data_IF_238327822170
#
_entry.id   IF_238327822170
#
_cell.length_a   1.000
_cell.length_b   1.000
_cell.length_c   1.000
_cell.angle_alpha   90.00
_cell.angle_beta   90.00
_cell.angle_gamma   90.00
#
_symmetry.space_group_name_H-M   'P 1'
#
loop_
_entity.id
_entity.type
_entity.pdbx_description
1 polymer ?
#
# COMPACT_ATOMS: atom_id res chain seq x y z
N UNK A 1 5.05 43.34 24.88
CA UNK A 1 4.48 42.20 23.99
C UNK A 1 4.93 40.77 24.81
N UNK A 2 3.72 40.33 25.50
CA UNK A 2 3.79 39.08 26.54
C UNK A 2 4.40 37.72 25.89
N UNK A 3 5.38 37.01 26.79
CA UNK A 3 5.46 35.89 26.11
C UNK A 3 4.79 34.72 26.41
N UNK A 4 3.65 35.04 26.67
CA UNK A 4 2.23 34.21 26.22
C UNK A 4 2.14 33.98 25.00
N UNK A 5 2.18 35.74 23.85
CA UNK A 5 2.11 35.04 22.38
C UNK A 5 3.12 34.94 21.73
N UNK A 6 4.11 34.42 22.23
CA UNK A 6 5.31 33.77 21.49
C UNK A 6 5.02 32.51 21.48
N UNK A 7 5.07 31.89 22.91
CA UNK A 7 4.69 30.44 23.14
C UNK A 7 3.25 29.74 22.18
N UNK A 8 2.61 30.65 22.36
CA UNK A 8 1.20 29.89 21.60
C UNK A 8 1.89 29.99 20.39
N UNK A 9 2.16 30.74 19.01
CA UNK A 9 2.89 30.96 18.08
C UNK A 9 3.39 29.72 18.10
N UNK A 10 4.62 29.31 18.82
CA UNK A 10 5.55 28.35 18.63
C UNK A 10 4.58 27.12 18.14
N UNK A 11 3.38 26.87 19.64
CA UNK A 11 2.90 25.66 19.62
C UNK A 11 2.16 25.22 18.50
N UNK A 12 1.41 26.56 17.85
CA UNK A 12 1.08 26.66 16.42
C UNK A 12 1.43 25.78 15.34
N UNK A 13 3.08 26.22 15.48
CA UNK A 13 3.78 25.71 14.20
C UNK A 13 3.74 24.50 14.47
N UNK A 14 4.80 24.11 15.63
CA UNK A 14 4.71 22.57 15.81
C UNK A 14 3.81 21.59 16.07
N UNK A 15 2.47 22.04 16.12
CA UNK A 15 1.47 21.19 15.72
C UNK A 15 0.94 21.02 14.48
N UNK A 16 0.78 22.25 13.66
CA UNK A 16 0.58 22.15 11.81
C UNK A 16 2.04 21.39 11.59
N UNK A 17 3.38 20.89 11.45
CA UNK A 17 3.84 20.15 11.24
C UNK A 17 3.63 18.78 11.83
N UNK A 18 3.52 18.98 12.83
CA UNK A 18 2.26 17.04 13.24
C UNK A 18 1.51 16.65 12.25
N UNK A 19 0.52 17.59 12.57
CA UNK A 19 -0.42 17.15 11.51
C UNK A 19 -0.71 16.99 10.44
N UNK A 20 0.04 17.61 9.37
CA UNK A 20 0.41 17.39 8.09
C UNK A 20 1.67 15.90 8.05
N UNK A 21 1.94 15.37 8.96
CA UNK A 21 3.17 14.51 9.09
C UNK A 21 1.97 13.17 9.07
N UNK A 22 0.75 12.95 10.34
CA UNK A 22 0.42 12.29 10.44
C UNK A 22 -0.71 11.83 9.16
N UNK A 23 -1.08 12.30 8.43
CA UNK A 23 -1.96 12.25 7.57
C UNK A 23 -1.39 11.67 6.05
N UNK A 24 0.04 12.19 5.40
CA UNK A 24 0.61 11.47 4.34
C UNK A 24 1.23 10.33 4.39
N UNK A 25 1.64 9.94 5.86
CA UNK A 25 2.42 8.37 6.13
C UNK A 25 1.44 7.14 6.30
N UNK A 26 0.06 8.00 6.97
CA UNK A 26 -1.31 7.23 6.49
C UNK A 26 -1.39 6.40 5.35
N UNK A 27 -1.70 7.40 4.27
CA UNK A 27 -1.80 7.00 3.05
C UNK A 27 -0.90 6.11 2.03
N UNK A 28 0.76 6.65 2.58
CA UNK A 28 1.14 5.70 2.22
C UNK A 28 1.54 4.32 3.15
N UNK A 29 1.31 4.27 3.92
CA UNK A 29 1.15 2.82 4.79
C UNK A 29 0.25 2.18 4.22
N UNK A 30 -0.50 2.69 4.09
CA UNK A 30 -1.81 2.02 3.26
C UNK A 30 -2.04 1.69 2.43
N UNK A 31 -1.58 2.68 1.21
CA UNK A 31 -0.71 1.96 -0.29
C UNK A 31 -0.11 0.72 -0.23
N UNK A 32 1.16 0.96 0.71
CA UNK A 32 2.44 0.16 0.90
C UNK A 32 1.70 -1.79 1.44
N UNK A 33 0.48 -0.99 2.70
CA UNK A 33 -0.23 -2.13 3.07
C UNK A 33 -1.15 -3.52 1.68
N UNK A 34 -1.56 -2.46 0.88
CA UNK A 34 -2.26 -3.31 -0.10
C UNK A 34 -1.83 -3.57 -0.99
N UNK A 35 -0.38 -3.05 -1.29
CA UNK A 35 0.48 -3.77 -2.70
C UNK A 35 1.13 -5.37 -1.64
N UNK A 36 1.48 -5.00 -0.14
CA UNK A 36 1.59 -6.51 0.02
C UNK A 36 0.57 -7.40 0.35
N UNK A 37 -0.56 -7.32 0.15
CA UNK A 37 -1.68 -8.04 0.52
C UNK A 37 -1.87 -8.53 -0.99
N UNK A 38 -1.78 -7.78 -2.37
CA UNK A 38 -1.58 -7.86 -3.61
C UNK A 38 -0.83 -9.25 -3.95
N UNK A 39 0.26 -8.28 -3.17
CA UNK A 39 1.35 -9.62 -3.52
C UNK A 39 1.14 -11.21 -3.24
N UNK A 40 0.49 -11.27 -2.02
CA UNK A 40 0.30 -12.19 -1.18
C UNK A 40 -0.88 -12.70 -1.78
N UNK A 41 -1.66 -12.02 -2.31
CA UNK A 41 -3.10 -12.60 -3.33
C UNK A 41 -2.88 -13.45 -4.23
N UNK A 42 -1.85 -12.75 -5.00
CA UNK A 42 -1.59 -13.46 -6.04
C UNK A 42 -0.36 -14.50 -5.94
N UNK A 43 0.43 -14.87 -4.91
CA UNK A 43 1.45 -16.01 -4.73
C UNK A 43 0.10 -17.25 -4.39
N UNK A 44 -0.99 -16.67 -4.00
CA UNK A 44 -1.94 -17.79 -3.30
C UNK A 44 -2.52 -18.40 -4.18
N UNK A 45 -3.18 -17.75 -4.92
CA UNK A 45 -3.78 -18.12 -6.68
C UNK A 45 -2.78 -18.48 -7.54
N UNK A 46 -1.76 -17.94 -7.19
CA UNK A 46 -0.91 -19.07 -8.71
C UNK A 46 -0.39 -20.22 -8.01
N UNK A 47 -0.60 -20.57 -6.53
CA UNK A 47 -0.12 -21.53 -5.91
C UNK A 47 -1.01 -22.49 -5.91
N UNK A 48 -2.35 -22.16 -5.81
CA UNK A 48 -3.36 -22.99 -5.54
C UNK A 48 -3.88 -23.19 -7.22
N UNK A 49 -3.45 -22.53 -8.71
CA UNK A 49 -3.85 -22.78 -9.45
C UNK A 49 -2.72 -23.90 -10.14
N UNK A 50 -1.65 -23.61 -9.98
CA UNK A 50 -0.89 -24.25 -10.53
C UNK A 50 -0.59 -25.93 -9.90
N UNK A 51 -0.72 -26.16 -8.75
CA UNK A 51 -0.36 -27.33 -7.86
C UNK A 51 -1.56 -27.88 -7.51
N UNK A 52 -2.82 -26.81 -7.06
CA UNK A 52 -4.10 -28.20 -6.89
C UNK A 52 -5.46 -27.71 -8.07
N UNK A 53 -5.03 -26.84 -8.76
CA UNK A 53 -6.28 -26.58 -10.02
C UNK A 53 -7.49 -26.31 -9.47
N UNK A 54 -7.69 -25.71 -8.12
CA UNK A 54 -8.60 -25.68 -7.94
C UNK A 54 -9.34 -24.34 -8.35
N UNK A 55 -10.60 -24.16 -8.53
CA UNK A 55 -11.64 -23.71 -9.01
C UNK A 55 -11.41 -21.99 -8.47
N UNK A 56 -11.31 -20.96 -9.13
CA UNK A 56 -10.86 -19.50 -8.96
C UNK A 56 -12.20 -19.01 -7.77
N UNK A 57 -13.14 -19.43 -7.56
CA UNK A 57 -14.44 -19.26 -6.92
C UNK A 57 -13.90 -19.90 -5.29
N UNK A 58 -13.27 -20.70 -5.43
CA UNK A 58 -13.29 -21.73 -4.08
C UNK A 58 -11.92 -21.00 -3.24
N UNK A 59 -10.85 -19.95 -4.04
CA UNK A 59 -9.75 -19.49 -3.84
C UNK A 59 -10.34 -17.99 -3.00
N UNK A 60 -11.22 -17.49 -3.92
CA UNK A 60 -12.03 -16.29 -3.72
C UNK A 60 -12.79 -16.33 -2.00
N UNK A 61 -13.80 -17.54 -2.11
CA UNK A 61 -14.17 -17.70 -0.74
C UNK A 61 -13.21 -18.59 0.37
N UNK A 62 -12.36 -19.26 0.37
CA UNK A 62 -11.25 -19.38 1.35
C UNK A 62 -10.73 -18.01 1.76
N UNK A 63 -10.39 -17.21 0.22
CA UNK A 63 -9.63 -16.04 0.94
C UNK A 63 -10.49 -14.76 2.00
N UNK A 64 -11.80 -14.79 1.76
CA UNK A 64 -13.17 -14.21 2.30
C UNK A 64 -13.34 -14.44 3.57
N UNK A 65 -13.23 -16.10 3.64
CA UNK A 65 -13.21 -16.85 5.24
C UNK A 65 -12.12 -16.59 5.83
N UNK A 66 -11.17 -16.38 5.48
CA UNK A 66 -9.98 -16.08 6.22
C UNK A 66 -9.77 -14.69 6.46
N UNK A 67 -10.57 -13.28 6.13
CA UNK A 67 -10.31 -12.35 6.47
C UNK A 67 -8.70 -11.48 6.19
N UNK A 68 -7.97 -12.27 5.65
CA UNK A 68 -6.26 -11.86 5.59
C UNK A 68 -6.45 -10.67 4.93
N UNK A 69 -6.89 -10.05 4.25
CA UNK A 69 -6.69 -8.94 3.36
C UNK A 69 -7.86 -7.74 3.30
N UNK A 70 -8.10 -7.06 4.34
CA UNK A 70 -9.10 -5.83 4.61
C UNK A 70 -8.82 -4.54 3.32
N UNK A 71 -7.80 -4.49 2.78
CA UNK A 71 -7.13 -3.19 2.24
C UNK A 71 -7.65 -3.62 0.13
N UNK A 72 -7.80 -4.72 0.53
CA UNK A 72 -8.26 -5.79 -1.19
C UNK A 72 -10.08 -5.54 -1.18
N UNK A 73 -10.61 -5.35 -0.38
CA UNK A 73 -12.16 -4.84 -0.33
C UNK A 73 -12.51 -6.69 -1.15
N UNK A 74 -12.06 -7.89 -0.81
CA UNK A 74 -12.33 -8.59 -1.62
C UNK A 74 -14.17 -9.37 -1.51
N UNK A 75 -14.79 -8.93 -0.55
CA UNK A 75 -16.33 -9.34 -0.44
C UNK A 75 -16.87 -8.07 -1.53
N UNK A 76 -16.72 -7.33 -2.09
CA UNK A 76 -17.00 -6.67 -2.92
C UNK A 76 -17.02 -7.43 -4.81
N UNK A 77 -16.19 -8.45 -4.76
CA UNK A 77 -16.20 -9.23 -6.12
C UNK A 77 -16.62 -10.58 -5.81
N UNK A 78 -17.36 -11.00 -7.27
CA UNK A 78 -18.12 -12.17 -7.50
C UNK A 78 -16.79 -13.30 -7.86
N UNK A 79 -16.15 -12.53 -8.61
CA UNK A 79 -15.04 -13.59 -9.50
C UNK A 79 -13.53 -12.41 -9.26
N UNK A 80 -12.50 -13.43 -9.06
CA UNK A 80 -11.16 -13.08 -9.31
C UNK A 80 -10.51 -12.33 -10.43
N UNK A 81 -11.65 -12.46 -11.67
CA UNK A 81 -11.59 -12.05 -12.52
C UNK A 81 -12.06 -10.36 -13.00
N UNK A 82 -12.93 -10.12 -12.06
CA UNK A 82 -13.76 -9.19 -11.92
C UNK A 82 -13.45 -8.02 -10.99
N UNK A 83 -12.04 -8.42 -10.51
CA UNK A 83 -11.64 -8.07 -9.32
C UNK A 83 -11.18 -6.23 -9.79
N UNK A 84 -11.47 -4.97 -8.91
CA UNK A 84 -11.14 -3.60 -9.58
C UNK A 84 -10.71 -3.24 -8.92
N UNK A 85 -9.53 -1.92 -9.61
CA UNK A 85 -8.28 -1.24 -8.37
C UNK A 85 -8.78 -0.76 -7.10
N UNK A 86 -7.75 -1.33 -5.76
CA UNK A 86 -8.37 -1.41 -4.88
C UNK A 86 -8.11 0.28 -4.49
N UNK A 87 -8.86 0.36 -3.44
CA UNK A 87 -8.71 2.09 -3.60
C UNK A 87 -7.55 2.63 -3.07
N UNK A 88 -6.98 2.29 -2.55
CA UNK A 88 -5.52 2.40 -1.59
C UNK A 88 -4.65 2.00 -2.70
N UNK A 89 -4.46 2.12 -3.97
CA UNK A 89 -3.44 1.46 -4.97
C UNK A 89 -3.89 2.53 -5.97
N UNK A 90 -2.46 2.97 -6.72
CA UNK A 90 -2.94 3.66 -7.88
C UNK A 90 -3.36 3.07 -9.30
N UNK A 91 -4.12 3.84 -9.90
CA UNK A 91 -4.39 3.88 -11.04
C UNK A 91 -3.48 3.07 -11.80
N UNK A 92 -2.32 3.89 -12.41
CA UNK A 92 -1.16 3.56 -13.17
C UNK A 92 -0.55 2.03 -12.67
N UNK A 93 -0.56 1.85 -11.19
CA UNK A 93 -0.03 0.18 -11.06
C UNK A 93 -1.07 -0.67 -11.34
N UNK A 94 -2.33 -0.41 -11.03
CA UNK A 94 -3.18 -1.39 -10.98
C UNK A 94 -3.58 -2.38 -12.37
N UNK A 95 -3.34 -0.85 -13.46
CA UNK A 95 -3.38 -1.17 -14.53
C UNK A 95 -2.46 -2.32 -15.35
N UNK A 96 -1.19 -1.74 -14.58
CA UNK A 96 -0.48 -3.17 -15.08
C UNK A 96 -0.24 -4.42 -14.32
N UNK A 97 -1.13 -5.04 -13.39
CA UNK A 97 -2.02 -6.38 -12.70
C UNK A 97 -2.82 -6.27 -12.76
N UNK A 98 -4.11 -5.80 -13.55
CA UNK A 98 -5.51 -6.14 -13.96
C UNK A 98 -5.13 -6.73 -15.10
N UNK A 99 -4.42 -7.08 -16.00
CA UNK A 99 -4.13 -7.81 -17.36
C UNK A 99 -3.68 -9.76 -16.33
N UNK A 100 -3.04 -9.67 -15.48
CA UNK A 100 -3.26 -10.87 -14.68
C UNK A 100 -4.10 -11.34 -14.28
N UNK A 101 -5.42 -10.70 -13.55
CA UNK A 101 -6.54 -11.39 -12.99
C UNK A 101 -7.11 -11.63 -14.06
N UNK A 102 -7.62 -10.61 -15.48
CA UNK A 102 -8.27 -11.04 -16.24
C UNK A 102 -8.01 -12.30 -17.64
N UNK A 103 -6.24 -12.89 -16.70
CA UNK A 103 -6.24 -14.12 -17.69
C UNK A 103 -6.47 -15.31 -16.91
N UNK A 104 -6.47 -15.28 -15.19
CA UNK A 104 -6.52 -16.35 -14.63
C UNK A 104 -7.49 -17.81 -15.69
N UNK A 105 -6.96 -18.94 -15.32
CA UNK A 105 -7.40 -19.97 -16.15
C UNK A 105 -7.50 -20.20 -17.59
N UNK A 106 -6.85 -18.97 -18.07
CA UNK A 106 -6.95 -18.89 -19.89
C UNK A 106 -5.92 -19.54 -20.45
N UNK A 107 -4.75 -19.96 -19.58
CA UNK A 107 -2.79 -20.42 -19.96
C UNK A 107 -2.78 -21.72 -19.65
N UNK A 108 -1.63 -22.18 -20.45
CA UNK A 108 -0.73 -23.52 -19.87
C UNK A 108 -0.29 -23.62 -19.23
N UNK A 109 0.01 -24.74 -18.14
CA UNK A 109 0.82 -24.29 -16.61
C UNK A 109 2.13 -23.86 -16.62
N UNK A 110 2.94 -24.00 -17.84
CA UNK A 110 4.21 -23.45 -17.79
C UNK A 110 4.51 -22.25 -18.15
N UNK A 111 3.31 -21.65 -18.72
CA UNK A 111 3.52 -20.12 -19.26
C UNK A 111 2.54 -19.28 -18.12
N UNK A 112 1.71 -19.90 -17.69
CA UNK A 112 1.15 -19.43 -16.11
C UNK A 112 2.26 -19.30 -15.12
N UNK A 113 3.34 -20.37 -15.24
CA UNK A 113 4.15 -20.05 -14.02
C UNK A 113 5.06 -19.47 -14.32
N UNK A 114 5.46 -18.77 -15.35
CA UNK A 114 6.84 -17.83 -16.49
C UNK A 114 6.21 -16.52 -15.74
N UNK A 115 4.52 -16.40 -16.23
CA UNK A 115 3.42 -15.28 -16.20
C UNK A 115 3.84 -14.07 -15.20
N UNK A 116 3.39 -15.52 -14.11
CA UNK A 116 2.95 -15.08 -12.50
C UNK A 116 4.24 -14.83 -11.66
N UNK A 117 5.97 -15.45 -12.05
CA UNK A 117 7.08 -15.32 -12.06
C UNK A 117 7.66 -13.59 -11.99
N UNK A 118 6.68 -13.34 -13.34
CA UNK A 118 6.87 -11.86 -13.66
C UNK A 118 5.75 -11.14 -13.25
N UNK A 119 4.96 -11.12 -12.61
CA UNK A 119 3.87 -9.76 -12.56
C UNK A 119 4.41 -10.07 -10.61
N UNK A 120 5.10 -11.23 -9.90
CA UNK A 120 5.14 -11.18 -8.84
C UNK A 120 6.37 -10.45 -8.41
N UNK A 121 7.72 -10.48 -9.28
CA UNK A 121 8.62 -9.41 -9.63
C UNK A 121 8.11 -7.99 -9.86
N UNK A 122 7.06 -7.64 -10.41
CA UNK A 122 6.55 -6.34 -11.21
C UNK A 122 5.98 -6.13 -9.29
N UNK A 123 5.54 -6.77 -8.56
CA UNK A 123 5.00 -6.46 -7.78
C UNK A 123 5.87 -6.17 -6.40
N UNK A 124 6.26 -6.62 -6.34
CA UNK A 124 7.79 -6.71 -5.47
C UNK A 124 8.38 -5.28 -5.90
N UNK A 125 8.81 -4.99 -7.21
CA UNK A 125 9.58 -3.47 -7.01
C UNK A 125 8.57 -2.77 -7.08
N UNK A 126 7.61 -2.56 -7.00
CA UNK A 126 6.22 -1.98 -6.90
C UNK A 126 5.87 -1.64 -5.23
N UNK A 127 6.24 -2.16 -4.92
CA UNK A 127 6.74 -2.38 -3.14
C UNK A 127 7.69 -1.70 -2.77
N UNK A 128 8.66 -2.09 -3.22
CA UNK A 128 10.12 -1.39 -3.04
C UNK A 128 9.91 -0.26 -3.56
N UNK A 129 9.72 0.39 -4.55
CA UNK A 129 9.37 1.77 -5.02
C UNK A 129 8.61 2.48 -3.73
N UNK A 130 7.10 2.05 -3.31
CA UNK A 130 6.78 2.89 -2.70
C UNK A 130 7.05 2.45 -0.75
N UNK A 131 7.86 1.19 -0.72
CA UNK A 131 8.76 1.30 0.59
C UNK A 131 9.63 2.50 0.90
N UNK A 132 10.24 2.43 -0.20
CA UNK A 132 11.71 3.77 -0.48
C UNK A 132 10.39 5.48 -0.71
N UNK A 133 9.61 5.38 -1.08
CA UNK A 133 8.82 7.01 -0.61
C UNK A 133 8.25 7.05 0.40
N UNK A 134 7.91 5.99 0.96
CA UNK A 134 7.60 6.07 2.75
C UNK A 134 8.99 6.11 3.26
N UNK A 135 9.90 5.51 3.22
CA UNK A 135 11.02 5.81 4.28
C UNK A 135 11.55 7.18 3.98
N UNK A 136 11.60 7.68 2.63
CA UNK A 136 11.80 9.30 2.24
C UNK A 136 10.82 10.58 3.00
N UNK A 137 9.66 9.85 3.18
CA UNK A 137 8.72 10.70 3.53
C UNK A 137 9.20 10.64 5.22
N UNK A 138 9.39 9.58 5.63
CA UNK A 138 9.70 9.55 7.10
C UNK A 138 10.91 11.16 7.60
N UNK A 139 11.61 10.20 7.02
CA UNK A 139 13.16 10.83 6.98
C UNK A 139 13.16 12.67 6.83
N UNK A 140 12.42 13.11 6.13
CA UNK A 140 11.41 14.59 5.53
C UNK A 140 10.99 14.92 7.10
N UNK A 141 9.87 14.20 7.78
CA UNK A 141 9.17 14.72 8.83
C UNK A 141 10.36 14.28 9.77
N UNK A 142 11.25 13.60 10.00
CA UNK A 142 12.47 13.60 10.71
C UNK A 142 12.89 14.76 10.56
N UNK A 143 13.53 15.75 9.77
CA UNK A 143 14.12 16.35 10.15
C UNK A 143 13.45 18.07 9.80
N UNK A 144 11.83 17.81 9.47
CA UNK A 144 11.52 18.62 9.68
C UNK A 144 10.98 19.32 10.98
N UNK A 145 10.27 17.97 11.95
CA UNK A 145 10.57 18.28 13.26
C UNK A 145 11.83 18.83 13.93
N UNK A 146 12.78 18.08 13.43
CA UNK A 146 13.94 18.45 14.12
C UNK A 146 14.46 20.51 13.95
N UNK A 147 14.18 20.96 12.54
CA UNK A 147 14.23 22.29 12.36
C UNK A 147 12.89 23.20 13.27
N UNK A 148 11.63 22.43 12.98
CA UNK A 148 10.52 22.97 13.83
C UNK A 148 10.89 23.20 15.64
N UNK A 149 11.39 22.07 15.76
CA UNK A 149 12.34 22.28 17.50
C UNK A 149 13.34 23.28 17.53
N UNK A 150 14.07 23.06 16.46
CA UNK A 150 15.64 24.43 16.78
C UNK A 150 14.70 25.90 16.34
N UNK A 151 13.56 26.06 15.80
CA UNK A 151 13.04 27.25 15.75
C UNK A 151 12.07 27.60 16.98
N UNK A 152 11.71 26.67 17.90
CA UNK A 152 10.67 27.19 18.46
C UNK A 152 11.95 27.61 19.77
N UNK A 153 13.12 26.94 19.72
CA UNK A 153 14.01 26.94 20.59
C UNK A 153 14.84 28.52 20.53
N UNK A 154 15.47 29.17 19.22
CA UNK A 154 14.84 30.61 19.21
C UNK A 154 14.63 31.54 19.08
N UNK A 155 12.84 31.35 19.34
CA UNK A 155 11.99 31.99 19.27
C UNK A 155 11.22 32.36 21.32
N UNK A 156 12.04 31.18 21.89
CA UNK A 156 12.11 31.06 23.41
C UNK A 156 13.56 31.91 24.11
N UNK A 157 14.20 31.45 23.42
CA UNK A 157 15.36 32.94 23.94
C UNK A 157 15.07 33.95 23.34
#
# INVERSE_FOLDING_TARGET
MSAAVRLLGAALVVFSGWAAGWQLTEKKKRRLAALEQLERLIALVQDEIVYRATPLSEILSLLRQRQDMPGLCLDRHSSLQEFACPPDLDRPAWHQLEGFFTRLGCTSGQEEARHCAYFLKRCAGLREAAKKEYEQAKQLYAKAGLCCGVLAALVLF
#
